data_IF_579140653338
#
_entry.id   IF_579140653338
#
_cell.length_a   1.000
_cell.length_b   1.000
_cell.length_c   1.000
_cell.angle_alpha   90.00
_cell.angle_beta   90.00
_cell.angle_gamma   90.00
#
_symmetry.space_group_name_H-M   'P 1'
#
loop_
_entity.id
_entity.type
_entity.pdbx_description
1 polymer ?
#
# COMPACT_ATOMS: atom_id res chain seq x y z
N UNK A 1 -13.04 8.26 7.44
CA UNK A 1 -11.41 7.76 7.64
C UNK A 1 -11.28 6.48 6.96
N UNK A 2 -9.55 5.88 6.80
CA UNK A 2 -9.52 4.60 5.87
C UNK A 2 -9.63 3.12 6.46
N UNK A 3 -10.01 3.41 7.34
CA UNK A 3 -9.98 2.10 8.68
C UNK A 3 -11.96 1.63 8.84
N UNK A 4 -11.99 0.44 8.62
CA UNK A 4 -13.01 0.30 9.54
C UNK A 4 -13.42 0.50 10.98
N UNK A 5 -14.30 1.44 11.27
CA UNK A 5 -14.66 1.71 12.42
C UNK A 5 -14.72 0.70 13.45
N UNK A 6 -13.59 0.23 14.45
CA UNK A 6 -14.64 -0.63 15.62
C UNK A 6 -15.51 0.24 16.64
N UNK A 7 -16.48 -0.48 17.03
CA UNK A 7 -17.43 0.41 17.40
C UNK A 7 -17.30 0.73 19.03
N UNK A 8 -18.32 1.29 19.57
CA UNK A 8 -18.46 1.13 20.83
C UNK A 8 -17.54 0.71 21.94
N UNK A 9 -17.31 -0.88 21.55
CA UNK A 9 -16.28 -1.60 22.60
C UNK A 9 -14.70 -2.15 22.29
N UNK A 10 -14.62 -1.16 20.89
CA UNK A 10 -12.99 -0.73 20.96
C UNK A 10 -12.46 -2.48 20.60
N UNK A 11 -12.65 -3.30 20.26
CA UNK A 11 -12.54 -4.57 20.24
C UNK A 11 -12.88 -5.05 18.52
N UNK A 12 -12.66 -6.27 18.44
CA UNK A 12 -13.26 -6.94 16.91
C UNK A 12 -14.61 -7.29 17.28
N UNK A 13 -15.03 -7.72 18.19
CA UNK A 13 -16.48 -7.85 18.50
C UNK A 13 -17.43 -6.61 18.03
N UNK A 14 -17.12 -5.41 18.14
CA UNK A 14 -17.32 -4.48 17.75
C UNK A 14 -17.32 -3.35 16.36
N UNK A 15 -16.14 -4.14 15.29
CA UNK A 15 -16.43 -3.82 14.45
C UNK A 15 -17.84 -3.99 13.06
N UNK A 16 -17.86 -2.69 12.49
CA UNK A 16 -18.93 -2.33 11.28
C UNK A 16 -18.37 -2.86 10.21
N UNK A 17 -19.19 -4.30 9.97
CA UNK A 17 -19.01 -5.06 9.00
C UNK A 17 -19.05 -4.45 7.45
N UNK A 18 -20.20 -3.53 7.77
CA UNK A 18 -20.94 -2.71 6.36
C UNK A 18 -19.20 -1.60 6.13
N UNK A 19 -18.51 -0.99 7.23
CA UNK A 19 -17.35 0.10 7.11
C UNK A 19 -16.71 -1.40 6.52
N UNK A 20 -16.00 -2.30 6.98
CA UNK A 20 -14.83 -2.88 6.41
C UNK A 20 -15.47 -3.76 5.34
N UNK A 21 -16.53 -3.92 4.70
CA UNK A 21 -16.87 -4.10 3.21
C UNK A 21 -16.35 -2.78 2.66
N UNK A 22 -17.24 -1.81 2.81
CA UNK A 22 -16.12 -0.42 1.84
C UNK A 22 -15.12 -0.23 1.89
N UNK A 23 -14.24 -0.94 3.12
CA UNK A 23 -12.53 -0.35 3.19
C UNK A 23 -12.16 -1.69 1.88
N UNK A 24 -12.59 -2.90 2.01
CA UNK A 24 -12.45 -3.71 0.73
C UNK A 24 -12.46 -3.44 -0.26
N UNK A 25 -13.86 -3.06 -0.59
CA UNK A 25 -14.21 -2.95 -1.91
C UNK A 25 -13.33 -1.54 -2.62
N UNK A 26 -12.82 -0.75 -2.07
CA UNK A 26 -12.30 0.48 -2.12
C UNK A 26 -11.08 -0.22 -2.34
N UNK A 27 -10.51 -0.38 -1.78
CA UNK A 27 -8.69 -0.77 -1.85
C UNK A 27 -8.76 -1.78 -2.78
N UNK A 28 -9.24 -3.35 -2.25
CA UNK A 28 -8.86 -4.60 -3.00
C UNK A 28 -9.77 -4.54 -4.20
N UNK A 29 -10.69 -4.76 -3.99
CA UNK A 29 -11.80 -4.57 -5.67
C UNK A 29 -11.20 -2.89 -6.21
N UNK A 30 -10.94 -1.89 -5.88
CA UNK A 30 -10.34 -1.08 -6.51
C UNK A 30 -9.08 -1.52 -7.06
N UNK A 31 -8.35 -2.25 -6.70
CA UNK A 31 -7.05 -2.39 -7.54
C UNK A 31 -7.34 -3.84 -8.42
N UNK A 32 -8.07 -4.91 -8.31
CA UNK A 32 -8.43 -5.91 -9.05
C UNK A 32 -8.85 -5.60 -10.35
N UNK A 33 -10.14 -4.69 -10.68
CA UNK A 33 -10.92 -4.53 -11.11
C UNK A 33 -10.20 -3.55 -12.51
N UNK A 34 -9.64 -2.40 -12.15
CA UNK A 34 -8.66 -1.90 -13.37
C UNK A 34 -7.16 -2.68 -13.56
N UNK A 35 -6.51 -3.75 -12.77
CA UNK A 35 -5.88 -4.73 -13.23
C UNK A 35 -6.12 -5.58 -14.35
N UNK A 36 -7.46 -6.10 -13.90
CA UNK A 36 -8.00 -6.90 -15.03
C UNK A 36 -8.02 -6.24 -16.40
N UNK A 37 -8.58 -5.50 -16.91
CA UNK A 37 -8.99 -4.31 -17.84
C UNK A 37 -7.34 -4.25 -18.40
N UNK A 38 -6.67 -3.60 -17.55
CA UNK A 38 -5.23 -3.30 -17.98
C UNK A 38 -4.07 -3.94 -18.40
N UNK A 39 -4.13 -5.48 -17.55
CA UNK A 39 -3.46 -6.36 -17.80
C UNK A 39 -3.77 -7.32 -19.35
N UNK A 40 -5.07 -7.49 -19.22
CA UNK A 40 -5.31 -7.76 -20.43
C UNK A 40 -4.86 -7.03 -21.83
N UNK A 41 -4.89 -5.97 -21.69
CA UNK A 41 -4.01 -5.09 -23.43
C UNK A 41 -2.86 -5.47 -23.07
N UNK A 42 -2.18 -5.28 -21.60
CA UNK A 42 -0.73 -5.92 -22.12
C UNK A 42 -0.60 -6.63 -22.32
N UNK A 43 -1.02 -8.14 -21.84
CA UNK A 43 -0.92 -9.23 -22.16
C UNK A 43 -1.07 -9.15 -23.51
N UNK A 44 -1.58 -8.73 -24.49
CA UNK A 44 -2.41 -8.45 -26.36
C UNK A 44 -0.67 -8.52 -26.70
N UNK A 45 -0.34 -7.01 -26.22
CA UNK A 45 1.02 -6.71 -26.24
C UNK A 45 2.54 -7.45 -25.63
N UNK A 46 1.94 -7.88 -25.04
CA UNK A 46 3.40 -8.72 -24.41
C UNK A 46 4.22 -8.10 -23.73
N UNK A 47 3.79 -6.99 -23.46
CA UNK A 47 4.63 -5.75 -22.90
C UNK A 47 3.96 -5.12 -21.87
N UNK A 48 4.16 -4.79 -20.12
CA UNK A 48 3.52 -3.90 -19.54
C UNK A 48 4.05 -4.07 -18.19
N UNK A 49 4.44 -3.05 -17.77
CA UNK A 49 3.86 -2.96 -16.14
C UNK A 49 3.09 -2.38 -15.32
N UNK A 50 3.01 -3.19 -14.21
CA UNK A 50 1.97 -3.40 -13.15
C UNK A 50 2.76 -2.56 -12.01
N UNK A 51 2.21 -1.67 -11.14
CA UNK A 51 2.85 -1.41 -10.21
C UNK A 51 1.53 -1.11 -9.15
N UNK A 52 1.41 -2.06 -8.05
CA UNK A 52 0.04 -1.60 -7.14
C UNK A 52 0.39 -0.79 -6.05
N UNK A 53 -0.28 -0.29 -5.11
CA UNK A 53 -0.17 0.25 -3.72
C UNK A 53 -0.75 -0.83 -3.10
N UNK A 54 0.36 -1.09 -1.86
CA UNK A 54 0.35 -2.11 -0.92
C UNK A 54 0.23 -0.98 0.19
N UNK A 55 0.98 -0.95 0.94
CA UNK A 55 1.11 -0.83 2.30
C UNK A 55 1.69 -1.01 3.69
N UNK A 56 2.92 -0.29 4.35
CA UNK A 56 2.88 -0.79 5.76
C UNK A 56 2.27 -1.76 6.52
N UNK A 57 0.84 -1.06 6.65
CA UNK A 57 -0.07 -2.09 7.50
C UNK A 57 -0.51 -3.10 6.50
N UNK A 58 -0.03 -3.51 5.44
CA UNK A 58 -0.35 -5.27 4.94
C UNK A 58 1.20 -6.50 5.83
N UNK A 59 2.19 -5.70 6.02
CA UNK A 59 3.20 -6.16 6.45
C UNK A 59 3.77 -6.23 8.28
N UNK A 60 2.83 -4.74 8.32
CA UNK A 60 2.82 -5.23 10.12
C UNK A 60 1.53 -4.62 10.76
N UNK A 61 0.93 -5.11 11.62
CA UNK A 61 -0.65 -4.72 11.89
C UNK A 61 -0.26 -3.44 12.70
N UNK A 62 -1.04 -2.58 11.78
CA UNK A 62 -1.78 -1.23 12.53
C UNK A 62 -2.64 -1.17 13.14
N UNK A 63 -2.83 -0.04 14.66
CA UNK A 63 -4.01 -0.52 15.52
C UNK A 63 -4.85 0.76 14.42
N UNK A 64 -6.44 0.50 14.62
CA UNK A 64 -7.25 0.84 14.28
C UNK A 64 -7.66 0.64 12.57
N UNK A 65 -6.77 0.28 12.18
CA UNK A 65 -6.87 0.03 10.80
C UNK A 65 -7.38 -0.98 10.26
N UNK A 66 -7.85 -2.19 10.76
CA UNK A 66 -8.30 -3.88 10.57
C UNK A 66 -8.73 -3.84 9.21
N UNK A 67 -9.13 -3.43 8.77
CA UNK A 67 -10.21 -4.03 7.30
C UNK A 67 -9.03 -2.75 6.33
N UNK A 68 -8.73 -2.01 6.39
CA UNK A 68 -7.31 -1.40 5.26
C UNK A 68 -5.99 -2.36 5.51
N UNK A 69 -5.79 -3.10 6.78
CA UNK A 69 -3.92 -3.83 6.59
C UNK A 69 -4.92 -4.85 5.95
N UNK A 70 -5.97 -5.81 6.47
CA UNK A 70 -6.20 -7.07 5.49
C UNK A 70 -6.47 -6.48 3.96
N UNK A 71 -6.99 -5.60 3.21
CA UNK A 71 -7.46 -5.31 2.55
C UNK A 71 -5.92 -5.16 1.18
N UNK A 72 -4.95 -4.34 2.17
CA UNK A 72 -3.55 -4.22 1.51
C UNK A 72 -2.48 -5.20 1.47
N UNK A 73 -2.85 -6.33 2.49
CA UNK A 73 -2.25 -7.40 2.09
C UNK A 73 -2.68 -8.40 1.41
N UNK A 74 -3.81 -8.66 1.01
CA UNK A 74 -4.73 -8.99 -0.11
C UNK A 74 -3.87 -8.63 -1.25
N UNK A 75 -4.01 -7.13 -1.27
CA UNK A 75 -3.29 -6.80 -3.00
C UNK A 75 -1.86 -7.01 -2.94
N UNK A 76 -0.82 -7.25 -1.82
CA UNK A 76 0.49 -7.97 -1.88
C UNK A 76 0.61 -9.37 -2.56
N UNK A 77 -0.48 -9.92 -1.71
CA UNK A 77 -0.89 -11.31 -2.27
C UNK A 77 -0.91 -11.64 -4.03
N UNK A 78 -2.32 -10.76 -4.28
CA UNK A 78 -3.04 -10.82 -5.65
C UNK A 78 -1.02 -10.21 -6.56
N UNK A 79 -0.80 -9.17 -5.89
CA UNK A 79 1.12 -8.72 -7.06
C UNK A 79 1.59 -10.15 -7.32
N UNK A 80 1.92 -10.69 -6.40
CA UNK A 80 2.99 -11.79 -6.40
C UNK A 80 2.44 -12.95 -6.92
N UNK A 81 1.08 -13.22 -6.90
CA UNK A 81 0.09 -14.11 -8.04
C UNK A 81 -0.09 -13.77 -9.23
N UNK A 82 -0.05 -12.13 -9.72
CA UNK A 82 -0.44 -11.88 -11.05
C UNK A 82 0.82 -11.82 -11.71
N UNK A 83 2.18 -11.58 -10.77
CA UNK A 83 3.51 -11.49 -11.44
C UNK A 83 3.90 -13.32 -11.88
N UNK A 84 3.86 -13.87 -11.45
CA UNK A 84 3.76 -15.43 -11.71
C UNK A 84 3.04 -15.96 -12.87
N UNK A 85 1.83 -15.82 -12.78
CA UNK A 85 0.88 -16.06 -14.16
C UNK A 85 0.84 -15.68 -15.14
N UNK A 86 1.20 -13.91 -15.35
CA UNK A 86 1.38 -13.17 -16.33
C UNK A 86 2.83 -13.70 -17.17
N UNK A 87 3.35 -13.61 -16.33
CA UNK A 87 4.94 -14.25 -17.17
C UNK A 87 5.67 -15.08 -17.37
N UNK A 88 4.54 -16.02 -16.81
CA UNK A 88 4.38 -17.70 -17.02
C UNK A 88 3.64 -17.69 -19.04
N UNK A 89 2.58 -17.30 -18.63
CA UNK A 89 1.46 -17.09 -19.58
C UNK A 89 1.54 -16.18 -20.82
N UNK A 90 2.06 -15.13 -20.52
CA UNK A 90 2.11 -13.81 -21.78
C UNK A 90 3.52 -13.77 -21.92
N UNK A 91 4.89 -14.01 -21.02
CA UNK A 91 6.31 -13.51 -21.25
C UNK A 91 6.83 -12.62 -19.81
N UNK A 92 8.00 -12.72 -20.25
CA UNK A 92 9.10 -11.93 -19.36
C UNK A 92 8.60 -10.59 -19.27
N UNK A 93 7.81 -10.00 -20.45
CA UNK A 93 7.65 -8.21 -20.67
C UNK A 93 6.34 -8.48 -19.73
N UNK A 94 6.10 -9.04 -19.44
CA UNK A 94 4.38 -8.25 -18.25
C UNK A 94 5.38 -8.66 -16.95
N UNK A 95 5.17 -7.53 -16.28
CA UNK A 95 5.94 -7.36 -14.93
C UNK A 95 5.06 -6.79 -13.88
N UNK A 96 4.78 -7.11 -12.86
CA UNK A 96 3.79 -6.69 -11.44
C UNK A 96 4.37 -6.36 -10.23
N UNK A 97 4.50 -5.72 -9.52
CA UNK A 97 5.42 -5.36 -8.29
C UNK A 97 4.28 -4.52 -7.88
N UNK A 98 4.25 -4.26 -6.46
CA UNK A 98 3.83 -3.03 -5.39
C UNK A 98 5.09 -2.28 -4.46
N UNK A 99 4.38 -1.54 -4.65
CA UNK A 99 5.07 -0.18 -3.10
C UNK A 99 4.31 -0.70 -1.94
N UNK A 100 4.99 -0.42 -0.76
CA UNK A 100 4.41 -0.74 0.54
C UNK A 100 4.93 0.67 1.23
N UNK A 101 4.21 1.81 1.19
CA UNK A 101 4.65 2.98 1.56
C UNK A 101 4.79 2.96 3.12
N UNK A 102 5.10 3.61 3.88
CA UNK A 102 5.45 3.95 5.34
C UNK A 102 4.09 5.33 5.28
N UNK A 103 4.52 5.99 6.53
CA UNK A 103 3.83 7.08 6.96
C UNK A 103 4.08 8.13 6.18
N UNK A 104 3.59 9.08 4.82
CA UNK A 104 3.27 9.79 4.22
C UNK A 104 2.73 11.10 4.75
N UNK A 105 3.15 12.45 4.67
CA UNK A 105 1.80 13.21 5.12
C UNK A 105 1.40 13.67 3.40
N UNK A 106 0.05 13.57 3.49
CA UNK A 106 -0.13 14.12 2.65
C UNK A 106 -1.98 14.93 2.48
N UNK A 107 -2.54 15.68 1.54
CA UNK A 107 -3.52 17.00 1.98
C UNK A 107 -4.95 15.71 2.97
N UNK A 108 -5.20 14.10 2.31
CA UNK A 108 -6.17 13.49 2.58
C UNK A 108 -5.75 13.18 3.86
N UNK A 109 -4.67 13.06 4.92
CA UNK A 109 -4.92 12.75 6.09
C UNK A 109 -3.49 14.13 6.82
N UNK A 110 -3.58 15.30 6.57
CA UNK A 110 -3.58 15.94 7.15
C UNK A 110 -3.82 16.37 8.14
N UNK A 111 -5.34 16.44 8.69
CA UNK A 111 -5.93 16.57 9.51
C UNK A 111 -5.82 15.66 11.15
N UNK A 112 -5.18 14.49 10.19
CA UNK A 112 -5.03 13.19 11.49
C UNK A 112 -3.14 13.18 11.73
N UNK A 113 -3.06 14.27 10.90
CA UNK A 113 -1.09 14.09 11.46
C UNK A 113 -0.64 15.62 11.95
N UNK A 114 -1.38 16.28 11.55
CA UNK A 114 -1.72 17.97 12.56
C UNK A 114 -2.23 18.55 12.59
N UNK A 115 -2.27 19.18 14.05
CA UNK A 115 -3.01 20.38 14.02
C UNK A 115 -3.44 21.36 13.73
N UNK A 116 -4.49 22.09 13.89
CA UNK A 116 -4.31 23.47 13.09
C UNK A 116 -3.14 24.43 13.40
N UNK A 117 -2.49 24.64 14.37
CA UNK A 117 -1.22 24.84 14.81
C UNK A 117 0.29 24.27 13.88
N UNK A 118 -0.24 23.29 13.20
CA UNK A 118 0.96 22.95 12.47
C UNK A 118 1.83 22.11 12.98
N UNK A 119 1.68 21.96 14.25
CA UNK A 119 2.59 21.04 15.10
C UNK A 119 2.00 19.36 15.08
N UNK A 120 2.74 18.38 15.36
CA UNK A 120 2.53 16.97 14.89
C UNK A 120 1.15 16.46 15.90
N UNK A 121 -0.01 15.69 15.69
CA UNK A 121 -1.12 15.23 16.56
C UNK A 121 -0.28 14.07 17.61
N UNK A 122 -0.35 13.52 18.40
CA UNK A 122 0.19 12.42 19.45
C UNK A 122 -0.19 11.19 18.68
N UNK A 123 -0.94 11.17 17.06
CA UNK A 123 -0.47 9.87 16.44
C UNK A 123 0.98 10.27 15.44
N UNK A 124 0.90 11.19 14.95
CA UNK A 124 2.20 11.80 14.18
C UNK A 124 3.68 11.57 15.20
N UNK A 125 3.86 11.97 16.00
CA UNK A 125 4.57 11.88 17.16
C UNK A 125 5.07 10.88 17.49
N UNK A 126 3.90 9.48 17.47
CA UNK A 126 4.40 7.90 17.53
C UNK A 126 5.08 7.78 16.76
N UNK A 127 4.62 7.76 15.72
CA UNK A 127 4.35 7.31 14.16
C UNK A 127 6.08 7.85 13.94
N UNK A 128 6.56 8.99 14.02
CA UNK A 128 7.53 9.65 13.96
C UNK A 128 8.69 9.22 14.87
N UNK A 129 8.12 9.14 16.19
CA UNK A 129 9.25 8.35 17.09
C UNK A 129 9.70 6.95 16.49
N UNK A 130 9.06 6.44 16.29
CA UNK A 130 8.77 5.25 15.70
C UNK A 130 9.85 4.41 13.90
N UNK A 131 9.95 5.96 13.61
CA UNK A 131 10.48 5.78 11.98
C UNK A 131 11.97 6.34 12.35
N UNK A 132 13.14 5.44 11.73
CA UNK A 132 14.36 5.81 11.79
C UNK A 132 14.56 7.36 11.30
N UNK A 133 14.14 7.81 10.08
CA UNK A 133 14.11 8.80 10.09
C UNK A 133 13.50 10.09 10.45
N UNK A 134 13.04 9.62 11.54
CA UNK A 134 12.79 11.02 12.54
C UNK A 134 11.58 11.95 12.00
N UNK A 135 10.68 11.40 10.34
CA UNK A 135 10.12 12.25 9.75
C UNK A 135 8.81 11.57 9.30
N UNK A 136 7.85 11.79 8.57
CA UNK A 136 6.86 11.74 7.79
C UNK A 136 7.26 11.92 6.47
N UNK A 137 6.91 11.26 5.53
CA UNK A 137 7.18 11.09 4.19
C UNK A 137 6.84 11.62 3.22
N UNK A 138 7.39 12.50 1.98
CA UNK A 138 6.47 13.61 1.05
C UNK A 138 6.02 12.65 -0.13
N UNK A 139 5.13 12.77 -0.45
CA UNK A 139 4.65 12.03 -2.15
C UNK A 139 5.59 11.83 -2.68
N UNK A 140 6.57 12.58 -3.04
CA UNK A 140 7.32 12.90 -4.38
C UNK A 140 8.35 12.21 -4.05
N UNK A 141 8.64 11.85 -2.52
CA UNK A 141 9.86 10.77 -2.33
C UNK A 141 9.63 9.18 -3.07
N UNK A 142 7.94 8.73 -3.07
CA UNK A 142 7.75 7.42 -3.60
C UNK A 142 8.48 7.57 -5.51
N UNK A 143 7.77 8.65 -5.93
CA UNK A 143 8.45 8.58 -7.63
C UNK A 143 9.53 7.86 -8.50
N UNK A 144 10.77 8.26 -7.16
CA UNK A 144 11.99 7.12 -8.05
C UNK A 144 11.67 5.54 -7.71
N UNK A 145 10.91 5.20 -6.80
CA UNK A 145 11.01 3.58 -6.74
C UNK A 145 9.73 3.39 -7.51
N UNK A 146 8.77 4.51 -7.86
CA UNK A 146 7.65 3.85 -8.90
C UNK A 146 8.89 4.17 -10.40
N UNK A 147 8.73 5.14 -10.17
CA UNK A 147 10.43 5.21 -11.79
C UNK A 147 11.01 4.00 -12.29
N UNK A 148 11.82 3.26 -10.94
CA UNK A 148 12.52 2.65 -11.10
C UNK A 148 11.06 1.04 -11.50
N UNK A 149 10.82 0.73 -10.98
CA UNK A 149 9.55 -0.29 -11.49
C UNK A 149 8.83 -0.49 -12.98
N UNK A 150 8.58 0.99 -13.13
CA UNK A 150 8.31 0.78 -14.85
C UNK A 150 9.24 0.95 -15.46
N UNK A 151 10.37 1.00 -15.46
CA UNK A 151 11.42 1.23 -16.49
C UNK A 151 11.91 -0.14 -16.34
N UNK A 152 13.22 0.09 -17.89
CA UNK A 152 13.81 -0.93 -18.16
C UNK A 152 14.99 -1.43 -16.76
N UNK A 153 15.34 -0.68 -16.16
CA UNK A 153 16.30 -0.86 -15.08
C UNK A 153 15.88 -2.07 -14.07
N UNK A 154 14.42 -2.46 -14.22
CA UNK A 154 13.76 -3.54 -13.52
C UNK A 154 13.34 -4.56 -14.00
N UNK A 155 13.77 -4.80 -15.34
CA UNK A 155 13.71 -5.75 -16.20
C UNK A 155 13.35 -7.18 -15.88
N UNK A 156 14.05 -7.42 -14.74
CA UNK A 156 14.59 -8.65 -14.27
C UNK A 156 13.40 -8.59 -12.31
N UNK A 157 12.66 -7.50 -12.36
CA UNK A 157 12.13 -7.55 -11.48
C UNK A 157 10.37 -7.73 -11.78
N UNK A 158 9.94 -8.74 -10.47
CA UNK A 158 8.83 -8.69 -10.83
C UNK A 158 8.42 -9.67 -9.58
N UNK A 159 7.00 -9.29 -8.85
CA UNK A 159 6.65 -9.69 -7.78
C UNK A 159 7.18 -9.12 -6.56
N UNK A 160 8.00 -8.27 -6.08
CA UNK A 160 8.27 -7.58 -5.54
C UNK A 160 7.19 -6.60 -4.60
N UNK A 161 7.26 -6.57 -3.28
CA UNK A 161 6.76 -5.49 -2.62
C UNK A 161 8.12 -4.58 -2.74
N UNK A 162 8.17 -3.22 -2.72
CA UNK A 162 8.96 -2.14 -2.54
C UNK A 162 9.03 -1.60 -1.37
N UNK A 163 9.54 -1.35 -0.06
CA UNK A 163 8.99 -0.56 1.11
C UNK A 163 9.89 0.66 0.81
N UNK A 164 8.74 1.52 1.19
CA UNK A 164 9.21 2.83 1.07
C UNK A 164 8.86 3.96 2.45
N UNK A 165 9.47 4.11 3.29
CA UNK A 165 8.90 4.34 4.77
C UNK A 165 9.95 4.65 5.60
N UNK A 166 11.18 5.00 5.13
CA UNK A 166 12.01 6.04 6.34
C UNK A 166 12.66 4.92 7.31
N UNK A 167 12.62 3.57 6.74
CA UNK A 167 12.71 2.47 7.84
C UNK A 167 12.04 1.81 9.07
N UNK A 168 10.57 2.35 9.10
CA UNK A 168 9.82 2.16 10.05
C UNK A 168 9.62 0.75 10.00
N UNK A 169 9.52 -0.17 8.79
CA UNK A 169 9.73 -1.52 8.64
C UNK A 169 10.85 -2.92 9.18
N UNK A 170 12.31 -2.11 9.06
CA UNK A 170 13.50 -2.68 8.98
C UNK A 170 13.87 -2.55 10.49
N UNK A 171 13.50 -1.36 11.62
CA UNK A 171 13.64 -1.19 12.45
C UNK A 171 12.44 -1.73 13.99
N UNK A 172 13.32 -2.48 14.43
CA UNK A 172 12.70 -3.00 15.95
C UNK A 172 13.71 -2.74 16.92
N UNK A 173 13.00 -2.54 18.11
CA UNK A 173 13.67 -2.44 19.10
C UNK A 173 13.64 -4.07 20.01
#
# INVERSE_FOLDING_TARGET
GPGAAIGPYRTIFGLNIDAFRKVVDLNLFGTVLPTMVFADVMANQREGAIVNFSSESALRPLTRVVGYGAAKAAISNLTKYLAGELAIKFGEGLRVNAIAPGFFLTEQNRTLMTNPDGSYTPRAESVIAHTPFRRLGTPDELFGTIQYLISDASKFVTGTIAIVDGGFDAFSI
#
